data_IF_453410763146
#
_entry.id   IF_453410763146
#
_cell.length_a   1.000
_cell.length_b   1.000
_cell.length_c   1.000
_cell.angle_alpha   90.00
_cell.angle_beta   90.00
_cell.angle_gamma   90.00
#
_symmetry.space_group_name_H-M   'P 1'
#
loop_
_entity.id
_entity.type
_entity.pdbx_description
1 polymer ?
#
# COMPACT_ATOMS: atom_id res chain seq x y z
N UNK A 1 -13.12 -0.64 5.62
CA UNK A 1 -11.75 0.44 5.07
C UNK A 1 -10.63 -0.52 4.46
N UNK A 2 -10.81 -0.98 3.45
CA UNK A 2 -9.62 -1.80 2.60
C UNK A 2 -8.15 -1.09 2.86
N UNK A 3 -7.24 -1.54 2.99
CA UNK A 3 -5.72 -1.09 3.07
C UNK A 3 -5.01 -1.88 1.94
N UNK A 4 -4.58 -1.15 0.70
CA UNK A 4 -3.73 -1.99 0.01
C UNK A 4 -1.96 -1.20 -0.21
N UNK A 5 -0.86 -2.27 -0.32
CA UNK A 5 0.19 -1.11 -0.06
C UNK A 5 0.15 -1.04 -1.78
N UNK A 6 1.53 0.10 -2.10
CA UNK A 6 1.53 0.81 -3.82
C UNK A 6 2.32 -0.88 -4.18
N UNK A 7 3.35 -1.32 -3.37
CA UNK A 7 3.80 -2.66 -4.04
C UNK A 7 3.05 -3.84 -4.45
N UNK A 8 1.88 -3.98 -3.45
CA UNK A 8 1.02 -4.88 -4.15
C UNK A 8 0.09 -4.78 -5.42
N UNK A 9 -0.49 -3.41 -4.81
CA UNK A 9 -1.15 -2.64 -6.36
C UNK A 9 -0.37 -3.24 -7.29
N UNK A 10 0.93 -2.36 -7.36
CA UNK A 10 1.54 -2.82 -8.83
C UNK A 10 2.10 -3.81 -9.35
N UNK A 11 2.46 -4.62 -8.39
CA UNK A 11 2.37 -6.45 -8.52
C UNK A 11 1.17 -7.03 -8.99
N UNK A 12 -0.25 -6.52 -8.81
CA UNK A 12 -1.57 -7.51 -9.55
C UNK A 12 -1.06 -7.90 -10.70
N UNK A 13 -0.95 -8.68 -11.20
CA UNK A 13 -1.09 -9.77 -12.34
C UNK A 13 -2.25 -9.33 -13.26
N UNK A 14 -3.49 -9.46 -12.50
CA UNK A 14 -4.30 -9.34 -13.18
C UNK A 14 -4.96 -7.85 -13.26
N UNK A 15 -5.53 -7.06 -14.43
CA UNK A 15 -5.50 -5.68 -15.05
C UNK A 15 -6.94 -5.22 -14.24
N UNK A 16 -7.62 -6.20 -14.73
CA UNK A 16 -9.26 -5.82 -13.51
C UNK A 16 -8.59 -5.59 -12.06
N UNK A 17 -8.37 -6.33 -11.33
CA UNK A 17 -8.16 -6.44 -10.46
C UNK A 17 -7.55 -4.94 -9.47
N UNK A 18 -6.59 -4.67 -10.22
CA UNK A 18 -5.83 -3.17 -10.23
C UNK A 18 -6.88 -2.34 -10.30
N UNK A 19 -7.59 -1.91 -11.37
CA UNK A 19 -8.72 -1.21 -12.04
C UNK A 19 -9.99 -0.80 -10.53
N UNK A 20 -9.96 -2.09 -10.30
CA UNK A 20 -11.05 -2.37 -9.22
C UNK A 20 -10.62 -1.90 -7.66
N UNK A 21 -8.81 -1.64 -7.33
CA UNK A 21 -8.68 -1.25 -6.09
C UNK A 21 -8.16 0.15 -6.74
N UNK A 22 -7.95 0.40 -7.87
CA UNK A 22 -8.03 2.57 -8.07
C UNK A 22 -9.27 2.64 -7.72
N UNK A 23 -10.30 2.20 -8.56
CA UNK A 23 -11.78 2.54 -7.83
C UNK A 23 -12.18 2.60 -6.61
N UNK A 24 -11.53 1.67 -6.56
CA UNK A 24 -12.03 1.95 -4.46
C UNK A 24 -11.27 2.37 -3.50
N UNK A 25 -9.94 3.02 -3.71
CA UNK A 25 -8.95 3.89 -3.41
C UNK A 25 -10.02 5.76 -4.19
N UNK A 26 -10.47 5.74 -5.22
CA UNK A 26 -10.90 6.42 -5.25
C UNK A 26 -12.01 7.13 -4.76
N UNK A 27 -13.44 6.04 -4.57
CA UNK A 27 -14.62 5.95 -4.13
C UNK A 27 -13.94 6.26 -2.09
N UNK A 28 -13.33 6.39 -1.90
CA UNK A 28 -12.69 6.16 -0.33
C UNK A 28 -13.11 4.66 0.32
N UNK A 29 -13.48 3.81 -0.10
CA UNK A 29 -13.74 2.97 0.16
C UNK A 29 -12.65 2.01 0.57
N UNK A 30 -11.29 2.38 0.01
CA UNK A 30 -9.44 1.63 0.22
C UNK A 30 -8.85 2.91 0.37
N UNK A 31 -7.32 2.80 0.95
CA UNK A 31 -6.81 3.43 0.84
C UNK A 31 -5.73 3.08 0.92
N UNK A 32 -5.14 3.55 -0.10
CA UNK A 32 -3.74 3.30 -0.44
C UNK A 32 -2.64 3.92 0.78
N UNK A 33 -1.93 2.78 1.13
CA UNK A 33 -1.23 2.65 1.81
C UNK A 33 0.57 2.87 1.23
N UNK A 34 1.55 3.77 1.25
CA UNK A 34 2.81 3.60 1.20
C UNK A 34 2.97 2.51 1.96
N UNK A 35 3.79 1.53 1.00
CA UNK A 35 4.74 1.22 1.72
C UNK A 35 5.95 1.39 1.80
N UNK A 36 6.37 2.95 2.53
CA UNK A 36 7.72 3.44 3.19
C UNK A 36 8.17 2.16 4.11
N UNK A 37 9.62 1.63 3.02
CA UNK A 37 10.17 0.86 3.92
C UNK A 37 10.73 1.88 4.35
N UNK A 38 10.24 2.68 5.72
CA UNK A 38 11.03 2.90 6.71
C UNK A 38 10.89 1.05 7.07
N UNK A 39 11.95 0.36 7.01
CA UNK A 39 13.09 0.47 7.33
C UNK A 39 12.95 1.47 8.79
N UNK A 40 12.59 1.06 9.52
CA UNK A 40 12.50 1.10 11.24
C UNK A 40 14.16 1.56 11.39
N UNK A 41 14.53 2.44 11.05
CA UNK A 41 15.81 3.05 11.52
C UNK A 41 15.89 2.53 13.01
N UNK A 42 16.27 1.32 13.31
CA UNK A 42 16.70 1.03 14.71
C UNK A 42 17.59 2.03 14.95
N UNK A 43 16.85 2.46 16.47
CA UNK A 43 17.19 3.39 17.08
C UNK A 43 17.52 2.33 18.48
N UNK A 44 18.86 1.94 18.10
CA UNK A 44 19.36 1.32 19.04
C UNK A 44 20.20 2.26 19.71
N UNK A 45 19.80 3.48 20.69
CA UNK A 45 19.81 4.07 21.58
C UNK A 45 20.89 3.26 22.45
N UNK A 46 21.79 3.23 22.00
CA UNK A 46 22.98 2.70 22.67
C UNK A 46 23.33 3.35 23.73
N UNK A 47 23.21 3.29 25.59
CA UNK A 47 23.85 3.66 26.23
C UNK A 47 24.36 5.13 26.61
#
# INVERSE_FOLDING_TARGET
MREITQEVLDHIPDPIAKLVWEKQIDDGKARLITSHNEGTKCNAQTG
#
